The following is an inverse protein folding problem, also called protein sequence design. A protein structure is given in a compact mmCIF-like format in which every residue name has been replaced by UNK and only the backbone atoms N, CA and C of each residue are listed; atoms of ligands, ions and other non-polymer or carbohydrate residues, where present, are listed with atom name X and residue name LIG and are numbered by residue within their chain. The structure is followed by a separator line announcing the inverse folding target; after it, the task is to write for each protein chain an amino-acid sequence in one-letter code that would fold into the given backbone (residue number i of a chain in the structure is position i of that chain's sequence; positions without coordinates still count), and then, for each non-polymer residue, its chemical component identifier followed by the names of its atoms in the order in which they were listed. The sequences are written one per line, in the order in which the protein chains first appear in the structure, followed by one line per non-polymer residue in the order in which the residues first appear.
data_IF_196048417178
#
_entry.id   IF_196048417178
#
_cell.length_a   1.000
_cell.length_b   1.000
_cell.length_c   1.000
_cell.angle_alpha   90.00
_cell.angle_beta   90.00
_cell.angle_gamma   90.00
#
_symmetry.space_group_name_H-M   'P 1'
#
loop_
_entity.id
_entity.type
_entity.pdbx_description
1 polymer ?
#
# COMPACT_ATOMS: atom_id res chain seq x y z
N UNK A 1 1.09 5.26 23.93
CA UNK A 1 0.16 5.22 23.53
C UNK A 1 0.31 6.40 22.90
N UNK A 2 0.77 7.16 21.41
CA UNK A 2 1.02 8.23 20.83
C UNK A 2 -0.74 8.56 20.78
N UNK A 3 -1.37 9.24 21.37
CA UNK A 3 -2.80 9.92 21.01
C UNK A 3 -2.54 11.17 19.31
N UNK A 4 -4.06 11.39 19.03
CA UNK A 4 -4.20 11.78 17.99
C UNK A 4 -3.36 13.30 17.69
N UNK A 5 -3.59 14.36 16.75
CA UNK A 5 -3.40 15.49 16.82
C UNK A 5 -4.12 16.51 17.13
N UNK A 6 -3.21 16.65 18.86
CA UNK A 6 -3.05 17.77 19.56
C UNK A 6 -1.33 18.12 19.16
N UNK A 7 -0.88 17.20 17.99
CA UNK A 7 0.38 18.07 17.38
C UNK A 7 0.97 16.95 18.20
N UNK A 8 2.58 16.60 17.63
CA UNK A 8 3.27 15.56 17.95
C UNK A 8 4.10 15.32 17.09
N UNK A 9 5.06 14.30 17.34
CA UNK A 9 6.13 13.73 16.38
C UNK A 9 6.21 12.33 17.00
N UNK A 10 6.20 11.53 15.74
CA UNK A 10 6.89 9.70 16.30
C UNK A 10 8.18 9.85 15.21
N UNK A 11 9.46 9.05 15.97
CA UNK A 11 10.11 8.88 15.05
C UNK A 11 10.20 7.33 14.97
N UNK A 12 10.43 6.80 13.87
CA UNK A 12 11.05 4.80 13.78
C UNK A 12 9.72 4.50 12.74
N UNK A 13 10.07 3.33 12.57
CA UNK A 13 9.26 2.03 11.19
C UNK A 13 8.00 1.67 11.59
N UNK A 14 7.52 1.36 12.77
CA UNK A 14 6.07 1.10 12.86
C UNK A 14 5.51 2.07 13.68
N UNK A 15 4.10 2.52 13.81
CA UNK A 15 2.88 2.72 14.41
C UNK A 15 1.72 2.39 14.63
N UNK A 16 0.94 3.22 15.13
CA UNK A 16 -0.03 4.07 14.83
C UNK A 16 -0.72 5.50 15.22
N UNK A 17 -1.54 5.58 14.19
CA UNK A 17 -1.93 6.81 14.83
C UNK A 17 -3.48 6.96 14.17
N UNK A 18 -4.18 7.53 15.31
CA UNK A 18 -5.46 7.77 15.69
C UNK A 18 -5.43 9.45 15.60
N UNK A 19 -7.28 9.92 15.18
CA UNK A 19 -7.58 11.10 15.72
C UNK A 19 -7.49 11.51 16.91
N UNK A 20 -7.91 12.61 17.53
CA UNK A 20 -7.94 12.78 18.77
C UNK A 20 -9.16 13.06 19.84
N UNK A 21 -10.19 12.22 19.06
CA UNK A 21 -11.12 10.92 19.72
C UNK A 21 -10.80 9.54 19.73
N UNK A 22 -9.94 9.32 18.99
CA UNK A 22 -8.85 7.73 18.87
C UNK A 22 -9.75 7.07 18.40
N UNK A 23 -9.53 5.80 18.75
CA UNK A 23 -10.23 4.58 17.85
C UNK A 23 -11.43 4.12 17.71
N UNK A 24 -12.30 4.44 19.14
CA UNK A 24 -13.55 4.56 19.07
C UNK A 24 -14.53 6.05 19.19
N UNK A 25 -14.14 6.88 19.32
CA UNK A 25 -15.07 8.10 19.39
C UNK A 25 -14.67 9.19 18.71
N UNK A 26 -15.65 9.90 17.96
CA UNK A 26 -15.71 10.70 17.24
C UNK A 26 -14.57 11.81 17.51
N UNK A 27 -14.09 12.34 16.45
CA UNK A 27 -13.25 13.27 16.25
C UNK A 27 -13.86 14.49 17.31
N UNK A 28 -13.03 15.70 17.68
CA UNK A 28 -13.30 17.03 18.31
C UNK A 28 -13.12 18.43 17.30
N UNK A 29 -14.09 18.89 17.38
CA UNK A 29 -14.50 20.14 16.30
C UNK A 29 -13.49 21.08 16.77
N UNK A 30 -12.84 21.68 15.31
CA UNK A 30 -11.69 22.30 15.36
C UNK A 30 -10.65 21.90 14.52
N UNK A 31 -9.52 23.23 14.24
CA UNK A 31 -8.69 22.86 13.35
C UNK A 31 -7.48 22.18 14.73
N UNK A 32 -7.13 21.29 14.15
CA UNK A 32 -5.98 20.54 15.01
C UNK A 32 -4.64 20.79 14.27
N UNK A 33 -3.30 20.58 15.29
CA UNK A 33 -1.76 20.24 15.10
C UNK A 33 -1.29 19.56 14.62
N UNK A 34 -0.71 19.58 13.51
CA UNK A 34 0.23 19.01 12.96
C UNK A 34 0.97 17.48 13.78
N UNK A 35 0.99 16.99 13.41
CA UNK A 35 1.66 15.22 13.89
C UNK A 35 2.65 14.57 12.54
N UNK A 36 3.85 15.08 12.83
CA UNK A 36 4.90 14.28 11.93
C UNK A 36 5.16 13.03 12.32
N UNK A 37 5.46 12.31 11.64
CA UNK A 37 6.05 10.62 11.26
C UNK A 37 7.67 10.84 10.50
N UNK A 38 8.58 10.47 11.24
CA UNK A 38 10.15 10.46 10.71
C UNK A 38 10.31 9.01 10.79
N UNK A 39 11.16 8.83 9.50
CA UNK A 39 11.82 7.27 9.32
C UNK A 39 13.32 7.59 8.96
N UNK A 40 14.06 6.44 9.07
CA UNK A 40 15.32 6.82 9.06
C UNK A 40 15.92 7.24 8.06
N UNK A 41 16.75 7.90 7.58
CA UNK A 41 17.65 8.46 6.06
C UNK A 41 17.34 7.25 5.55
N UNK A 42 17.13 7.16 3.59
CA UNK A 42 17.05 6.46 3.13
C UNK A 42 16.20 5.49 2.54
N UNK A 43 15.04 6.09 4.09
CA UNK A 43 13.12 5.19 3.84
C UNK A 43 12.58 5.98 3.87
N UNK A 44 11.10 5.63 3.28
CA UNK A 44 9.69 6.25 2.99
C UNK A 44 9.00 6.41 4.31
N UNK A 45 8.05 7.09 4.60
CA UNK A 45 7.01 6.76 5.37
C UNK A 45 5.96 6.00 4.56
N UNK A 46 5.16 4.61 4.67
CA UNK A 46 4.01 4.18 3.86
C UNK A 46 3.18 4.32 5.18
N UNK A 47 1.82 5.13 5.09
CA UNK A 47 0.61 5.25 5.92
C UNK A 47 -0.43 3.91 5.26
N UNK A 48 -0.93 3.20 6.35
CA UNK A 48 -2.25 2.35 5.26
C UNK A 48 -3.24 3.11 6.55
N UNK A 49 -4.30 3.62 6.10
CA UNK A 49 -5.37 3.58 6.89
C UNK A 49 -6.69 2.64 6.50
N UNK A 50 -6.58 2.55 8.14
CA UNK A 50 -7.83 1.31 7.95
C UNK A 50 -9.58 1.94 8.39
N UNK A 51 -9.28 3.52 8.79
CA UNK A 51 -10.38 3.47 8.93
C UNK A 51 -10.46 5.49 8.53
N UNK A 52 -11.59 6.37 7.49
CA UNK A 52 -11.62 7.58 7.33
C UNK A 52 -12.65 8.18 6.93
N UNK A 53 -13.30 8.63 7.89
CA UNK A 53 -14.79 9.82 8.11
C UNK A 53 -14.46 10.66 8.49
N UNK A 54 -14.87 11.63 7.92
CA UNK A 54 -15.00 13.09 8.36
C UNK A 54 -16.28 13.64 6.88
N UNK A 55 -16.44 14.67 7.72
CA UNK A 55 -17.86 15.54 7.32
C UNK A 55 -17.49 16.13 5.82
N UNK A 56 -18.21 15.45 4.79
CA UNK A 56 -18.05 15.88 3.45
C UNK A 56 -17.66 17.78 2.94
N UNK A 57 -16.80 17.53 2.93
CA UNK A 57 -16.44 18.92 1.80
C UNK A 57 -16.06 19.84 3.21
N UNK A 58 -16.81 19.82 4.89
CA UNK A 58 -16.55 20.30 6.05
C UNK A 58 -15.45 20.26 6.73
N UNK A 59 -14.63 19.05 6.60
CA UNK A 59 -13.74 18.82 7.69
C UNK A 59 -12.58 18.07 6.59
N UNK A 60 -11.15 18.00 6.87
CA UNK A 60 -10.50 17.44 6.23
C UNK A 60 -9.05 17.04 6.67
N UNK A 61 -8.69 16.39 6.47
CA UNK A 61 -7.43 15.63 6.71
C UNK A 61 -6.16 16.09 5.44
N UNK A 62 -5.28 16.94 5.95
CA UNK A 62 -4.31 17.11 4.82
C UNK A 62 -3.05 16.52 5.45
N UNK A 63 -2.36 15.96 4.16
CA UNK A 63 -1.20 15.12 4.67
C UNK A 63 0.09 15.50 3.16
N UNK A 64 1.11 16.50 4.12
CA UNK A 64 1.76 17.23 4.02
C UNK A 64 3.11 16.05 3.44
N UNK A 65 3.59 16.06 1.99
CA UNK A 65 4.96 15.10 1.38
C UNK A 65 6.10 15.63 2.25
N UNK A 66 6.18 15.84 3.83
CA UNK A 66 7.41 16.46 4.22
C UNK A 66 7.49 16.76 5.80
N UNK A 67 8.46 17.46 6.45
CA UNK A 67 8.53 17.00 8.00
C UNK A 67 7.61 18.35 8.47
N UNK A 68 6.66 19.55 7.48
CA UNK A 68 5.76 20.42 8.59
C UNK A 68 4.71 20.40 7.15
N UNK A 69 3.37 21.57 7.20
CA UNK A 69 2.54 21.81 6.66
C UNK A 69 3.41 22.68 5.89
N UNK A 70 4.27 23.50 5.47
CA UNK A 70 5.03 24.09 4.57
C UNK A 70 5.70 23.16 3.36
N UNK A 71 4.99 21.40 3.47
CA UNK A 71 5.91 20.43 2.57
C UNK A 71 4.78 20.66 1.63
N UNK A 72 5.19 19.52 0.55
CA UNK A 72 3.97 19.49 -0.99
C UNK A 72 2.44 19.06 0.13
N UNK A 73 1.64 19.38 -0.45
CA UNK A 73 0.55 18.59 -0.25
C UNK A 73 0.06 17.21 -0.98
N UNK A 74 0.05 15.91 -0.37
CA UNK A 74 -0.62 14.94 -1.16
C UNK A 74 -2.26 15.05 -1.10
N UNK A 75 -2.57 15.10 -2.40
CA UNK A 75 -3.93 15.49 -2.68
C UNK A 75 -4.23 17.35 -2.65
N UNK A 76 -5.29 17.45 -2.16
CA UNK A 76 -5.97 18.44 -1.73
C UNK A 76 -6.62 18.55 -0.58
N UNK A 77 -6.32 18.21 0.68
CA UNK A 77 -7.34 17.93 1.42
C UNK A 77 -8.19 16.91 1.45
N UNK A 78 -8.04 15.73 2.17
CA UNK A 78 -9.24 14.76 1.92
C UNK A 78 -10.24 14.96 2.52
N UNK A 79 -11.56 14.80 2.44
CA UNK A 79 -12.54 14.41 3.43
C UNK A 79 -13.66 13.46 2.94
N UNK A 80 -14.68 13.35 4.05
CA UNK A 80 -15.81 12.08 2.97
C UNK A 80 -15.87 10.84 4.03
N UNK A 81 -16.24 9.92 3.70
CA UNK A 81 -16.27 8.42 4.54
C UNK A 81 -15.98 7.29 3.42
N UNK A 82 -15.00 6.59 4.04
CA UNK A 82 -14.18 5.36 3.47
C UNK A 82 -13.38 5.76 2.88
N UNK A 83 -12.10 4.68 3.49
CA UNK A 83 -10.54 5.04 2.61
C UNK A 83 -10.11 4.86 1.56
N UNK A 84 -11.34 4.80 0.26
CA UNK A 84 -11.34 4.81 -0.83
C UNK A 84 -11.48 6.39 -1.47
N UNK A 85 -11.63 7.29 -0.57
CA UNK A 85 -11.81 8.34 -0.62
C UNK A 85 -10.21 9.28 -0.85
N UNK A 86 -9.45 7.92 -0.06
CA UNK A 86 -7.79 7.92 -0.01
C UNK A 86 -6.76 7.86 -1.46
N UNK A 87 -5.97 8.07 -1.71
CA UNK A 87 -4.93 7.61 -2.58
C UNK A 87 -5.08 6.36 -2.42
N UNK A 88 -4.71 5.41 -3.48
CA UNK A 88 -4.70 3.84 -3.70
C UNK A 88 -5.52 2.93 -2.53
N UNK A 89 -6.83 3.41 -2.17
CA UNK A 89 -7.41 3.35 -1.09
C UNK A 89 -6.98 3.48 0.33
N UNK A 90 -6.16 4.14 0.48
CA UNK A 90 -5.57 4.35 1.54
C UNK A 90 -4.53 3.79 2.22
N UNK A 91 -3.77 3.67 0.83
CA UNK A 91 -2.17 4.22 1.04
C UNK A 91 -1.23 4.82 0.56
N UNK A 92 -0.79 5.35 1.40
CA UNK A 92 0.08 6.75 1.17
C UNK A 92 1.52 6.66 1.54
N UNK A 93 2.08 6.60 0.11
CA UNK A 93 3.87 6.57 0.34
C UNK A 93 4.88 8.16 0.20
N UNK A 94 5.55 8.51 1.16
CA UNK A 94 6.23 9.96 1.46
C UNK A 94 7.18 9.66 0.19
N UNK A 95 8.03 11.04 -0.13
CA UNK A 95 8.96 10.87 -1.26
C UNK A 95 10.33 10.63 -0.38
N UNK A 96 9.77 11.27 0.82
CA UNK A 96 11.47 11.72 1.77
C UNK A 96 10.92 10.83 2.84
N UNK A 97 11.99 10.73 4.10
CA UNK A 97 11.95 10.37 5.69
C UNK A 97 11.00 10.97 6.19
N UNK A 98 9.87 11.45 5.82
CA UNK A 98 9.27 12.63 6.61
C UNK A 98 7.63 12.36 5.95
N UNK A 99 6.64 12.50 7.22
CA UNK A 99 5.40 13.06 6.10
C UNK A 99 4.72 13.44 7.84
N UNK A 100 3.51 14.36 7.51
CA UNK A 100 2.98 15.54 8.22
C UNK A 100 1.52 14.99 8.05
N UNK A 101 0.78 14.99 9.09
CA UNK A 101 -0.88 15.04 9.15
C UNK A 101 -1.27 16.34 9.78
N UNK A 102 -2.67 16.92 9.16
CA UNK A 102 -2.90 17.96 10.08
C UNK A 102 -4.83 17.67 9.81
N UNK A 103 -5.25 17.48 10.87
CA UNK A 103 -6.61 17.84 10.46
C UNK A 103 -7.00 18.97 10.68
N UNK A 104 -7.85 19.27 9.95
CA UNK A 104 -8.91 20.66 10.10
C UNK A 104 -10.27 20.26 10.21
N UNK A 105 -10.87 20.64 11.52
CA UNK A 105 -12.21 20.46 11.36
C UNK A 105 -13.13 21.84 11.33
N UNK A 106 -13.91 21.50 11.25
CA UNK A 106 -14.78 22.80 11.06
C UNK A 106 -15.15 23.17 12.65
N UNK A 107 -15.93 24.54 13.22
CA UNK A 107 -16.71 24.65 14.30
C UNK A 107 -17.93 24.11 14.62
N UNK A 108 -18.07 23.09 13.66
CA UNK A 108 -19.37 22.54 13.62
C UNK A 108 -19.97 21.53 14.75
N UNK A 109 -20.94 21.22 14.56
CA UNK A 109 -21.58 19.93 15.87
C UNK A 109 -21.42 18.72 15.24
N UNK A 110 -21.34 18.59 13.86
CA UNK A 110 -20.86 17.45 12.97
C UNK A 110 -19.41 17.09 13.51
N UNK A 111 -19.67 15.82 13.65
CA UNK A 111 -18.34 15.13 13.79
C UNK A 111 -18.25 13.47 13.61
N UNK A 112 -16.93 12.53 13.06
CA UNK A 112 -17.14 11.47 13.03
C UNK A 112 -16.21 10.85 13.71
N UNK A 113 -15.87 9.39 13.64
CA UNK A 113 -14.81 8.28 13.71
C UNK A 113 -13.79 8.75 13.76
N UNK A 114 -13.65 9.85 12.24
CA UNK A 114 -11.64 10.18 11.58
C UNK A 114 -10.95 9.48 11.30
N UNK A 115 -10.39 9.06 11.77
CA UNK A 115 -9.18 8.41 10.70
C UNK A 115 -8.00 7.63 11.97
N UNK A 116 -8.19 6.40 11.52
CA UNK A 116 -7.10 5.31 11.76
C UNK A 116 -6.20 4.40 11.21
N UNK A 117 -4.67 5.15 11.41
CA UNK A 117 -3.94 4.50 10.16
C UNK A 117 -2.92 3.73 11.30
N UNK A 118 -2.19 2.62 10.71
CA UNK A 118 -0.25 2.45 11.29
C UNK A 118 0.53 3.33 9.64
N UNK A 119 1.72 3.41 10.15
CA UNK A 119 2.92 3.33 9.71
C UNK A 119 3.77 2.71 9.38
N UNK A 120 4.57 2.28 8.32
CA UNK A 120 6.14 1.73 8.04
C UNK A 120 6.68 2.26 7.16
N UNK A 121 7.89 1.85 7.44
CA UNK A 121 8.95 2.33 6.31
C UNK A 121 9.24 1.68 5.42
N UNK A 122 9.76 1.86 4.11
CA UNK A 122 10.55 1.21 3.06
C UNK A 122 11.40 1.91 2.42
N UNK A 123 12.70 1.08 2.44
CA UNK A 123 14.16 1.91 1.91
C UNK A 123 13.62 2.53 0.28
N UNK A 124 14.12 3.63 0.26
CA UNK A 124 14.51 3.94 -0.69
C UNK A 124 15.26 3.63 -1.87
N UNK A 125 14.94 2.66 -2.09
CA UNK A 125 15.30 1.85 -3.44
C UNK A 125 14.62 2.46 -4.84
N UNK A 126 15.21 3.09 -5.64
CA UNK A 126 14.50 3.26 -6.57
C UNK A 126 13.74 1.46 -7.29
N UNK A 127 12.08 1.64 -7.40
CA UNK A 127 11.73 1.16 -8.59
C UNK A 127 10.27 2.26 -8.74
N UNK A 128 9.99 3.06 -9.22
CA UNK A 128 8.56 2.91 -9.53
C UNK A 128 7.98 1.56 -9.74
N UNK A 129 7.41 1.47 -8.80
CA UNK A 129 6.54 -0.48 -9.03
C UNK A 129 5.93 -0.14 -10.09
N UNK A 130 6.25 -0.27 -11.07
CA UNK A 130 5.73 -0.55 -12.80
C UNK A 130 4.86 -1.42 -12.28
N UNK A 131 3.68 -1.13 -12.60
CA UNK A 131 2.24 -1.53 -12.59
C UNK A 131 2.47 -2.96 -12.81
N UNK A 132 1.60 -3.77 -12.04
CA UNK A 132 2.00 -5.47 -12.03
C UNK A 132 1.92 -5.82 -13.60
N UNK A 133 2.67 -6.40 -13.94
CA UNK A 133 2.76 -6.75 -14.92
C UNK A 133 1.69 -8.54 -15.37
N UNK A 134 1.63 -8.76 -14.11
CA UNK A 134 0.98 -10.06 -13.65
C UNK A 134 -0.64 -9.79 -13.52
N UNK A 135 -1.71 -10.07 -14.62
CA UNK A 135 -3.25 -10.41 -14.52
C UNK A 135 -3.48 -11.53 -13.58
N UNK A 136 -4.08 -12.23 -14.53
CA UNK A 136 -4.89 -13.54 -13.10
C UNK A 136 -4.24 -14.45 -13.72
N UNK A 137 -4.06 -15.63 -12.73
CA UNK A 137 -3.75 -16.89 -12.35
C UNK A 137 -4.93 -17.81 -12.29
N UNK A 138 -5.38 -18.69 -13.42
CA UNK A 138 -6.15 -19.33 -13.44
C UNK A 138 -6.14 -21.02 -14.27
N UNK A 139 -6.56 -21.91 -13.36
CA UNK A 139 -7.26 -21.85 -12.20
C UNK A 139 -7.18 -21.64 -11.30
N UNK A 140 -8.19 -21.30 -9.97
CA UNK A 140 -7.27 -21.38 -8.66
C UNK A 140 -8.12 -21.77 -7.85
N UNK A 141 -8.36 -22.51 -7.33
CA UNK A 141 -6.87 -23.81 -7.05
C UNK A 141 -7.08 -24.35 -8.72
N UNK A 142 -5.42 -24.93 -8.93
CA UNK A 142 -4.93 -25.52 -10.69
C UNK A 142 -5.08 -26.89 -9.86
N UNK A 143 -5.09 -27.75 -10.93
CA UNK A 143 -4.80 -29.50 -10.63
C UNK A 143 -3.59 -29.63 -11.80
N UNK A 144 -3.71 -29.98 -13.10
CA UNK A 144 -2.73 -30.16 -14.24
C UNK A 144 -1.65 -29.27 -14.73
N UNK A 145 -2.89 -28.42 -14.73
CA UNK A 145 -2.17 -26.17 -15.51
C UNK A 145 -2.48 -25.16 -14.91
N UNK A 146 -2.31 -24.45 -14.74
CA UNK A 146 -2.33 -23.07 -14.67
C UNK A 146 -2.14 -21.85 -15.67
N UNK A 147 -2.84 -21.12 -15.70
CA UNK A 147 -2.68 -20.19 -16.81
C UNK A 147 -2.07 -18.79 -15.73
N UNK A 148 -1.43 -17.86 -16.63
CA UNK A 148 -1.26 -16.17 -15.91
C UNK A 148 -1.77 -15.73 -17.13
N UNK A 149 -2.25 -14.46 -17.23
CA UNK A 149 -2.60 -13.72 -17.93
C UNK A 149 -0.99 -12.73 -17.64
N UNK A 150 -1.07 -11.61 -18.80
CA UNK A 150 -0.40 -10.21 -18.53
C UNK A 150 -1.40 -8.93 -18.88
N UNK A 151 -1.05 -8.07 -18.12
CA UNK A 151 -1.76 -7.24 -18.07
C UNK A 151 -1.12 -5.92 -19.42
N UNK A 152 -0.44 -6.35 -19.99
CA UNK A 152 0.22 -6.12 -21.61
C UNK A 152 1.25 -7.14 -21.99
N UNK A 153 1.56 -7.05 -23.17
CA UNK A 153 2.67 -8.26 -23.63
C UNK A 153 4.08 -7.93 -22.85
N UNK A 154 4.58 -9.49 -23.16
CA UNK A 154 5.51 -9.35 -21.88
C UNK A 154 6.73 -8.67 -22.43
N UNK A 155 7.68 -8.52 -21.87
CA UNK A 155 9.03 -7.92 -22.91
C UNK A 155 10.21 -8.86 -22.59
N UNK A 156 11.34 -8.35 -23.32
CA UNK A 156 12.44 -9.26 -23.35
C UNK A 156 13.32 -10.01 -22.02
N UNK A 157 13.34 -10.79 -21.78
CA UNK A 157 14.23 -11.11 -20.38
C UNK A 157 13.18 -11.05 -19.19
N UNK A 158 11.99 -11.32 -20.01
CA UNK A 158 11.10 -11.73 -18.55
C UNK A 158 11.28 -12.95 -18.21
N UNK A 159 10.62 -13.22 -16.80
CA UNK A 159 11.19 -14.22 -16.05
C UNK A 159 10.44 -14.59 -15.26
N UNK A 160 9.38 -15.98 -15.50
CA UNK A 160 8.43 -16.60 -14.25
C UNK A 160 9.02 -17.40 -13.42
N UNK A 161 9.14 -17.06 -12.33
CA UNK A 161 9.32 -18.40 -11.05
C UNK A 161 8.20 -19.02 -9.93
N UNK A 162 8.61 -20.38 -9.90
CA UNK A 162 7.41 -21.04 -8.75
C UNK A 162 8.28 -21.10 -7.69
N UNK A 163 7.83 -20.66 -6.70
CA UNK A 163 8.24 -20.75 -5.21
C UNK A 163 7.53 -21.51 -4.39
N UNK A 164 7.86 -22.05 -3.36
CA UNK A 164 7.20 -23.63 -2.54
C UNK A 164 6.28 -22.42 -1.54
N UNK A 165 6.04 -22.87 -0.28
CA UNK A 165 5.24 -22.37 0.75
C UNK A 165 6.62 -21.73 1.61
N UNK A 166 7.83 -22.79 2.05
CA UNK A 166 8.73 -22.87 2.55
C UNK A 166 9.79 -21.53 1.85
N UNK A 167 9.43 -20.92 0.63
CA UNK A 167 10.11 -19.78 -0.31
C UNK A 167 11.54 -20.16 -1.18
N UNK A 168 11.27 -21.85 -1.29
CA UNK A 168 12.07 -22.42 -1.90
C UNK A 168 12.30 -22.43 -3.84
N UNK A 169 12.93 -21.84 -4.66
CA UNK A 169 12.57 -21.70 -5.71
C UNK A 169 12.36 -23.18 -6.53
N UNK A 170 11.27 -23.55 -7.25
CA UNK A 170 11.19 -24.74 -7.39
C UNK A 170 10.96 -25.12 -9.32
N UNK A 171 10.51 -24.33 -9.51
CA UNK A 171 10.27 -23.94 -11.19
C UNK A 171 10.66 -22.68 -11.73
N UNK A 172 11.28 -22.51 -13.16
CA UNK A 172 11.83 -21.06 -13.51
C UNK A 172 11.75 -21.06 -15.03
N UNK A 173 10.69 -20.26 -15.85
CA UNK A 173 10.77 -20.36 -17.11
C UNK A 173 11.20 -19.32 -17.63
N UNK A 174 12.01 -19.04 -18.45
CA UNK A 174 12.01 -17.64 -19.41
C UNK A 174 10.62 -17.11 -20.55
N UNK A 175 10.32 -16.15 -20.45
CA UNK A 175 9.74 -15.53 -21.20
C UNK A 175 9.82 -14.85 -22.21
N UNK A 176 9.06 -15.85 -23.41
CA UNK A 176 8.99 -14.67 -24.69
C UNK A 176 8.71 -13.46 -24.66
N UNK A 177 9.11 -12.57 -25.91
CA UNK A 177 8.51 -11.30 -25.80
C UNK A 177 7.20 -11.07 -26.79
N UNK A 178 6.08 -10.34 -25.98
CA UNK A 178 4.58 -10.37 -26.69
C UNK A 178 3.58 -11.46 -26.28
N UNK A 179 4.22 -11.98 -25.00
CA UNK A 179 3.29 -13.16 -24.81
C UNK A 179 1.86 -12.11 -23.98
N UNK A 180 0.97 -12.72 -24.53
CA UNK A 180 -0.37 -12.04 -23.25
C UNK A 180 -1.23 -12.83 -22.01
N UNK A 181 -0.47 -14.27 -22.02
CA UNK A 181 -1.00 -15.14 -20.95
C UNK A 181 0.66 -16.38 -21.65
N UNK A 182 0.34 -17.11 -20.37
CA UNK A 182 1.30 -17.99 -20.31
C UNK A 182 0.83 -19.46 -19.38
N UNK A 183 0.52 -20.45 -20.53
CA UNK A 183 -0.06 -21.56 -19.65
C UNK A 183 1.53 -22.36 -19.16
N UNK A 184 1.45 -22.97 -17.75
CA UNK A 184 2.61 -23.94 -16.98
C UNK A 184 1.81 -24.83 -17.03
N UNK A 185 2.38 -25.84 -16.50
CA UNK A 185 1.69 -27.42 -16.19
C UNK A 185 2.50 -27.77 -14.87
N UNK A 186 1.99 -28.15 -14.02
CA UNK A 186 2.34 -28.72 -12.41
C UNK A 186 2.84 -29.57 -12.03
N UNK A 187 3.59 -30.48 -13.65
CA UNK A 187 4.16 -31.78 -13.17
C UNK A 187 5.78 -31.76 -12.34
N UNK A 188 5.17 -32.78 -11.62
CA UNK A 188 6.43 -32.61 -10.32
C UNK A 188 6.52 -31.98 -9.14
N UNK A 189 5.31 -31.26 -8.99
CA UNK A 189 5.42 -30.42 -8.10
C UNK A 189 4.10 -31.12 -7.30
N UNK A 190 4.12 -30.90 -6.10
CA UNK A 190 3.51 -31.20 -4.69
C UNK A 190 2.02 -30.33 -4.69
N UNK A 191 0.93 -30.77 -4.33
CA UNK A 191 -0.50 -30.40 -3.93
C UNK A 191 0.01 -29.18 -2.53
N UNK A 192 0.12 -28.16 -2.97
CA UNK A 192 0.11 -27.34 -1.26
C UNK A 192 0.45 -25.36 -2.15
N UNK A 193 0.32 -24.79 -1.49
CA UNK A 193 0.48 -23.28 -1.82
C UNK A 193 1.96 -22.75 -2.64
N UNK A 194 1.67 -22.06 -3.96
CA UNK A 194 3.03 -21.67 -4.26
C UNK A 194 2.88 -20.48 -4.55
N UNK A 195 3.95 -19.62 -4.92
CA UNK A 195 3.90 -18.09 -5.17
C UNK A 195 4.71 -18.37 -6.59
N UNK A 196 4.02 -17.51 -7.47
CA UNK A 196 4.26 -17.18 -9.11
C UNK A 196 4.94 -15.83 -9.32
N UNK A 197 6.21 -15.71 -9.04
CA UNK A 197 6.98 -14.34 -9.45
C UNK A 197 7.03 -14.21 -10.41
N UNK A 198 6.89 -12.96 -11.36
CA UNK A 198 7.48 -12.80 -12.46
C UNK A 198 8.69 -11.32 -12.62
N UNK A 199 9.47 -11.74 -12.91
CA UNK A 199 10.95 -11.03 -12.50
C UNK A 199 10.93 -9.97 -14.07
N UNK A 200 11.30 -8.57 -14.72
CA UNK A 200 11.48 -8.19 -15.60
C UNK A 200 12.56 -7.44 -15.49
N UNK A 201 13.37 -6.59 -16.08
CA UNK A 201 13.80 -5.21 -15.80
C UNK A 201 14.03 -4.41 -14.97
N UNK A 202 12.77 -4.17 -14.71
CA UNK A 202 11.97 -2.91 -14.21
C UNK A 202 11.47 -3.37 -12.54
N UNK A 203 11.54 -4.67 -12.56
CA UNK A 203 11.20 -5.19 -10.84
C UNK A 203 10.13 -6.61 -10.79
N UNK A 204 10.24 -7.10 -9.30
CA UNK A 204 9.71 -8.22 -9.56
C UNK A 204 7.92 -8.35 -8.86
N UNK A 205 7.34 -9.10 -9.34
CA UNK A 205 5.69 -9.18 -8.75
C UNK A 205 5.17 -10.54 -8.52
N UNK A 206 4.54 -10.43 -7.60
CA UNK A 206 4.02 -11.75 -7.40
C UNK A 206 2.52 -12.27 -7.41
N UNK A 207 1.74 -13.97 -7.50
CA UNK A 207 0.82 -13.41 -7.18
C UNK A 207 0.89 -14.96 -6.87
N UNK A 208 -0.31 -15.47 -5.93
CA UNK A 208 -0.36 -16.54 -5.12
C UNK A 208 -1.10 -17.73 -6.00
N UNK A 209 -1.04 -18.79 -5.66
CA UNK A 209 -1.22 -20.15 -6.75
C UNK A 209 -1.53 -21.16 -5.94
N UNK A 210 -2.71 -22.13 -5.58
CA UNK A 210 -2.84 -23.33 -5.32
C UNK A 210 -3.17 -24.68 -5.97
N UNK A 211 -2.12 -25.49 -5.74
CA UNK A 211 -2.10 -26.72 -6.44
C UNK A 211 -2.73 -28.04 -5.77
N UNK A 212 -3.73 -28.53 -6.15
CA UNK A 212 -4.14 -29.47 -5.65
C UNK A 212 -4.39 -30.83 -5.89
#
# INVERSE_FOLDING_TARGET
MPQGPQGGSAEGCEGVLADDGGPNDDYSPGPGSPFTITVPNGQVVVLTFSQFEFETNFDVLRIFDGPDAFSNEIGDGFSGSGVDELPNNGVITSSGPSITLMQDASMGPTTWEGFLLNWSCSAVGINEEAASPIGNVYPQPARDRFTISFTAPTGNNWRLTLYDAVGAQVRTIDLDGGLRDRVVDTDGLAPGAYVVSVETPRGRWNRALILH
#
